data_IF_449222005213
#
_entry.id   IF_449222005213
#
_cell.length_a   1.000
_cell.length_b   1.000
_cell.length_c   1.000
_cell.angle_alpha   90.00
_cell.angle_beta   90.00
_cell.angle_gamma   90.00
#
_symmetry.space_group_name_H-M   'P 1'
#
loop_
_entity.id
_entity.type
_entity.pdbx_description
1 polymer ?
#
# COMPACT_ATOMS: atom_id res chain seq x y z
N UNK A 1 3.34 18.26 18.89
CA UNK A 1 2.89 17.43 17.66
C UNK A 1 2.53 15.92 17.81
N UNK A 2 1.42 15.66 17.13
CA UNK A 2 0.78 14.59 17.48
C UNK A 2 1.58 13.36 16.27
N UNK A 3 1.83 12.24 16.71
CA UNK A 3 2.16 11.54 15.35
C UNK A 3 0.82 11.19 14.37
N UNK A 4 0.91 10.28 13.53
CA UNK A 4 -0.15 10.36 12.41
C UNK A 4 -0.83 9.62 12.68
N UNK A 5 -1.96 9.23 12.96
CA UNK A 5 -2.75 7.81 13.03
C UNK A 5 -1.72 6.32 12.26
N UNK A 6 -1.63 5.46 12.81
CA UNK A 6 -1.36 4.02 12.45
C UNK A 6 -2.13 3.85 11.26
N UNK A 7 -1.70 3.34 9.98
CA UNK A 7 -2.44 2.65 8.90
C UNK A 7 -2.93 1.58 9.10
N UNK A 8 -3.95 1.54 8.49
CA UNK A 8 -4.81 0.23 8.63
C UNK A 8 -4.05 -0.92 7.36
N UNK A 9 -4.73 -1.96 7.22
CA UNK A 9 -4.30 -3.53 6.95
C UNK A 9 -4.28 -2.96 5.31
N UNK A 10 -5.24 -2.63 4.56
CA UNK A 10 -5.38 -2.37 3.66
C UNK A 10 -4.71 -1.23 2.89
N UNK A 11 -4.40 -0.24 3.95
CA UNK A 11 -3.11 0.68 3.31
C UNK A 11 -2.29 0.20 3.54
N UNK A 12 -1.67 -0.43 4.02
CA UNK A 12 -0.34 -1.50 3.91
C UNK A 12 -0.34 -2.20 3.12
N UNK A 13 -1.62 -2.76 2.07
CA UNK A 13 -1.39 -3.72 1.11
C UNK A 13 -1.01 -3.00 0.11
N UNK A 14 -1.73 -1.85 -0.20
CA UNK A 14 -1.35 -0.77 -1.26
C UNK A 14 -0.03 -0.34 -1.06
N UNK A 15 0.59 0.49 0.24
CA UNK A 15 1.53 0.48 0.08
C UNK A 15 2.46 -0.69 -0.53
N UNK A 16 2.64 -1.90 0.47
CA UNK A 16 3.25 -2.55 0.34
C UNK A 16 3.65 -2.63 -1.75
N UNK A 17 2.17 -2.79 -2.31
CA UNK A 17 2.11 -3.18 -3.52
C UNK A 17 3.49 -2.07 -4.51
N UNK A 18 3.07 -0.97 -4.04
CA UNK A 18 3.68 0.06 -4.91
C UNK A 18 5.16 0.32 -4.24
N UNK A 19 5.41 0.06 -3.31
CA UNK A 19 6.82 -0.41 -2.86
C UNK A 19 7.40 -1.89 -3.66
N UNK A 20 7.09 -3.02 -4.03
CA UNK A 20 7.34 -3.83 -4.96
C UNK A 20 7.48 -3.41 -6.79
N UNK A 21 6.17 -2.99 -7.06
CA UNK A 21 6.08 -2.62 -8.82
C UNK A 21 5.99 -1.03 -9.13
N UNK A 22 6.83 -0.43 -8.17
CA UNK A 22 7.18 0.71 -8.42
C UNK A 22 8.08 1.41 -9.89
N UNK A 23 7.76 1.91 -10.72
CA UNK A 23 6.24 2.81 -10.78
C UNK A 23 4.96 1.80 -10.83
N UNK A 24 4.32 2.29 -10.07
CA UNK A 24 2.93 0.99 -10.59
C UNK A 24 1.82 2.58 -10.49
N UNK A 25 0.89 2.32 -11.27
CA UNK A 25 -0.66 2.74 -11.40
C UNK A 25 -1.38 2.48 -10.23
N UNK A 26 -2.54 3.71 -10.29
CA UNK A 26 -3.63 2.66 -9.21
C UNK A 26 -4.51 1.41 -10.03
N UNK A 27 -4.51 1.91 -10.87
CA UNK A 27 -5.61 0.91 -11.46
C UNK A 27 -4.92 -0.98 -11.43
N UNK A 28 -2.94 -0.66 -11.33
CA UNK A 28 -2.46 -2.13 -10.94
C UNK A 28 -2.75 -2.34 -9.75
N UNK A 29 -2.49 -1.43 -9.18
CA UNK A 29 -2.97 -1.98 -7.58
C UNK A 29 -4.28 -2.21 -7.37
N UNK A 30 -5.26 -1.76 -7.70
CA UNK A 30 -6.65 -2.42 -7.80
C UNK A 30 -6.74 -3.64 -8.35
N UNK A 31 -6.12 -4.02 -9.68
CA UNK A 31 -5.85 -5.50 -10.37
C UNK A 31 -5.18 -6.62 -8.64
N UNK A 32 -4.22 -6.10 -8.48
CA UNK A 32 -3.99 -7.04 -7.63
C UNK A 32 -5.06 -7.32 -6.52
N UNK A 33 -5.37 -6.20 -5.52
CA UNK A 33 -6.13 -5.83 -4.86
C UNK A 33 -7.49 -6.80 -4.72
N UNK A 34 -8.09 -6.88 -6.35
CA UNK A 34 -9.45 -6.78 -6.48
C UNK A 34 -10.65 -5.55 -6.21
N UNK A 35 -10.06 -4.69 -5.32
CA UNK A 35 -10.84 -3.69 -4.73
C UNK A 35 -10.60 -2.41 -5.46
N UNK A 36 -11.28 -0.90 -5.38
CA UNK A 36 -10.89 -0.12 -5.59
C UNK A 36 -9.64 0.61 -4.10
N UNK A 37 -8.65 1.36 -4.98
CA UNK A 37 -7.51 1.59 -3.85
C UNK A 37 -7.40 3.23 -4.07
N UNK A 38 -8.49 4.13 -4.46
CA UNK A 38 -8.37 5.71 -4.79
C UNK A 38 -8.18 6.24 -3.36
N UNK A 39 -9.30 5.73 -2.25
CA UNK A 39 -8.87 6.86 -1.33
C UNK A 39 -7.63 6.37 -0.79
N UNK A 40 -7.36 5.34 -0.43
CA UNK A 40 -5.90 4.79 -0.08
C UNK A 40 -4.80 5.43 -0.37
N UNK A 41 -5.15 5.43 -1.68
CA UNK A 41 -3.71 5.91 -2.45
C UNK A 41 -3.65 7.69 -2.10
N UNK A 42 -5.02 8.48 -2.33
CA UNK A 42 -4.82 9.35 -1.75
C UNK A 42 -4.01 9.96 -0.51
N UNK A 43 -4.67 8.82 0.57
CA UNK A 43 -4.24 9.03 1.96
C UNK A 43 -2.63 8.60 1.78
N UNK A 44 -1.94 7.75 1.79
CA UNK A 44 -0.64 7.70 1.14
C UNK A 44 -0.02 9.22 0.62
N UNK A 45 -0.42 9.46 -0.36
CA UNK A 45 -0.29 11.01 -0.73
C UNK A 45 0.16 11.65 0.41
N UNK A 46 -1.11 12.02 0.88
CA UNK A 46 -1.47 13.30 2.01
C UNK A 46 -0.39 12.63 2.91
N UNK A 47 -0.05 11.42 3.72
CA UNK A 47 1.09 11.30 4.48
C UNK A 47 2.42 11.26 3.80
N UNK A 48 2.66 11.30 2.57
CA UNK A 48 3.95 11.60 1.84
C UNK A 48 4.68 9.96 1.79
N UNK A 49 4.05 9.12 1.94
CA UNK A 49 4.08 8.01 2.09
C UNK A 49 4.64 7.20 0.25
N UNK A 50 4.31 7.56 -0.50
CA UNK A 50 4.15 7.91 -1.98
C UNK A 50 3.95 8.95 -2.34
N UNK A 51 4.58 9.07 -3.77
CA UNK A 51 4.43 10.50 -4.70
C UNK A 51 4.25 9.68 -6.46
N UNK A 52 3.90 10.90 -6.85
CA UNK A 52 3.62 10.53 -8.51
C UNK A 52 5.23 10.99 -9.16
N UNK A 53 4.96 9.93 -9.56
CA UNK A 53 6.50 9.88 -10.53
C UNK A 53 6.50 10.18 -12.19
N UNK A 54 5.62 10.42 -12.68
CA UNK A 54 4.92 10.48 -13.94
C UNK A 54 3.54 9.67 -14.64
N UNK A 55 3.77 9.23 -15.69
CA UNK A 55 2.64 8.70 -16.52
C UNK A 55 2.88 8.04 -17.07
N UNK A 56 2.18 6.43 -17.02
CA UNK A 56 2.34 5.60 -18.16
C UNK A 56 2.03 5.87 -19.75
N UNK A 57 3.01 5.63 -20.85
CA UNK A 57 2.51 5.81 -22.13
C UNK A 57 1.51 5.06 -22.83
N UNK A 58 0.20 4.75 -22.30
CA UNK A 58 -0.67 4.32 -22.58
C UNK A 58 -1.92 5.12 -22.71
N UNK A 59 -3.49 4.91 -23.51
CA UNK A 59 -4.61 5.58 -23.42
C UNK A 59 -4.95 6.11 -21.78
N UNK A 60 -5.22 7.09 -21.81
CA UNK A 60 -5.48 7.40 -20.20
C UNK A 60 -4.75 8.18 -19.56
N UNK A 61 -3.17 7.84 -19.80
CA UNK A 61 -1.53 8.26 -19.82
C UNK A 61 -2.14 8.42 -17.74
N UNK A 62 -2.24 7.31 -17.26
CA UNK A 62 -2.74 7.10 -15.87
C UNK A 62 -1.20 7.31 -14.90
N UNK A 63 -1.65 7.64 -13.98
CA UNK A 63 -0.48 8.72 -12.77
C UNK A 63 0.49 7.57 -12.35
N UNK A 64 1.80 7.32 -12.45
CA UNK A 64 2.67 6.46 -11.50
C UNK A 64 2.83 6.88 -10.27
N UNK A 65 2.76 5.93 -9.28
CA UNK A 65 3.45 6.02 -7.98
C UNK A 65 4.78 5.23 -7.78
N UNK A 66 5.10 5.90 -6.84
CA UNK A 66 6.39 5.26 -6.03
C UNK A 66 6.44 5.75 -4.56
N UNK A 67 7.01 5.05 -4.01
CA UNK A 67 7.41 5.08 -2.54
C UNK A 67 8.57 6.65 -2.43
N UNK A 68 8.46 7.06 -1.01
CA UNK A 68 9.46 8.22 -0.69
C UNK A 68 10.36 7.88 0.28
N UNK A 69 11.31 8.67 0.85
CA UNK A 69 12.42 8.41 1.22
C UNK A 69 11.98 8.39 3.00
N UNK A 70 10.37 8.71 3.00
CA UNK A 70 9.47 9.25 4.23
C UNK A 70 8.89 7.71 4.65
N UNK A 71 8.64 7.31 3.32
CA UNK A 71 7.73 5.70 3.71
C UNK A 71 9.35 5.14 4.60
N UNK A 72 10.49 4.62 3.59
CA UNK A 72 11.77 4.41 4.47
C UNK A 72 11.82 4.41 5.75
N UNK A 73 12.11 5.68 6.14
CA UNK A 73 12.30 6.26 7.62
C UNK A 73 11.25 6.53 8.78
N UNK A 74 9.98 5.97 8.03
CA UNK A 74 8.49 5.76 9.06
C UNK A 74 8.86 4.01 9.55
N UNK A 75 8.72 3.41 8.50
CA UNK A 75 8.92 2.05 8.48
C UNK A 75 10.31 1.56 8.82
N UNK A 76 11.30 2.25 9.16
CA UNK A 76 13.15 1.49 9.66
C UNK A 76 13.30 0.97 8.88
N UNK A 77 13.44 1.19 7.71
CA UNK A 77 13.54 0.50 6.04
C UNK A 77 15.31 1.70 6.32
N UNK A 78 16.45 0.57 5.67
CA UNK A 78 17.28 1.41 5.12
C UNK A 78 17.16 1.33 3.87
N UNK A 79 16.36 0.48 2.72
CA UNK A 79 16.08 0.33 1.80
C UNK A 79 15.45 -0.93 1.38
N UNK A 80 14.68 -0.87 0.06
CA UNK A 80 13.14 -1.69 -0.32
C UNK A 80 13.98 -2.89 -0.26
N UNK A 81 15.01 -3.65 -0.58
CA UNK A 81 15.84 -4.78 -0.05
C UNK A 81 15.23 -5.34 1.12
N UNK A 82 15.20 -4.19 2.01
CA UNK A 82 14.68 -4.84 3.38
C UNK A 82 13.45 -6.40 3.65
N UNK A 83 12.37 -5.54 2.54
CA UNK A 83 11.41 -6.17 2.13
C UNK A 83 11.63 -8.02 1.75
N UNK A 84 10.60 -9.05 2.08
CA UNK A 84 10.70 -10.37 1.23
C UNK A 84 10.86 -10.00 0.09
N UNK A 85 11.72 -10.91 -0.47
CA UNK A 85 12.00 -10.82 -2.26
C UNK A 85 10.76 -11.47 -2.71
N UNK A 86 10.24 -11.21 -4.01
CA UNK A 86 8.90 -11.89 -4.43
C UNK A 86 9.41 -12.85 -5.76
N UNK A 87 8.72 -14.07 -5.47
CA UNK A 87 9.11 -15.28 -6.76
C UNK A 87 8.64 -14.45 -7.75
N UNK A 88 9.77 -14.90 -8.71
CA UNK A 88 9.48 -14.44 -10.70
C UNK A 88 8.68 -14.57 -11.28
N UNK A 89 6.91 -14.30 -10.66
CA UNK A 89 5.67 -14.46 -11.31
C UNK A 89 4.56 -13.55 -11.12
N UNK A 90 3.83 -13.34 -11.73
CA UNK A 90 3.06 -11.85 -12.01
C UNK A 90 1.75 -12.40 -11.10
N UNK A 91 1.57 -11.78 -9.61
CA UNK A 91 0.89 -12.40 -9.24
C UNK A 91 -0.75 -12.09 -9.87
N UNK A 92 -1.89 -13.19 -9.10
CA UNK A 92 -3.22 -13.35 -9.73
C UNK A 92 -3.94 -12.03 -9.23
N UNK A 93 -4.98 -11.81 -9.72
CA UNK A 93 -5.91 -10.94 -9.94
C UNK A 93 -6.57 -10.92 -8.71
N UNK A 94 -6.36 -10.10 -7.73
CA UNK A 94 -7.57 -9.84 -6.51
C UNK A 94 -6.71 -10.42 -5.16
N UNK A 95 -5.29 -11.27 -5.48
CA UNK A 95 -4.67 -11.50 -4.58
C UNK A 95 -3.07 -11.46 -4.43
N UNK A 96 -2.87 -10.97 -3.21
CA UNK A 96 -1.41 -10.86 -2.57
C UNK A 96 -0.88 -12.05 -2.39
N UNK A 97 0.91 -11.92 -2.78
CA UNK A 97 0.99 -13.37 -2.86
C UNK A 97 1.70 -13.44 -1.05
N UNK A 98 2.03 -14.73 -0.88
CA UNK A 98 2.13 -15.12 0.46
C UNK A 98 3.91 -14.02 1.23
N UNK A 99 4.48 -13.51 0.16
CA UNK A 99 5.74 -12.65 -0.02
C UNK A 99 5.05 -11.04 0.55
N UNK A 100 4.44 -10.81 -0.41
CA UNK A 100 3.83 -9.39 -0.06
C UNK A 100 2.76 -9.36 1.45
N UNK A 101 2.22 -10.71 1.68
CA UNK A 101 1.68 -10.53 2.63
C UNK A 101 2.48 -10.72 4.24
N UNK A 102 3.57 -11.32 3.38
CA UNK A 102 4.75 -11.12 5.02
C UNK A 102 5.25 -9.55 4.97
N UNK A 103 5.21 -8.61 4.11
CA UNK A 103 5.62 -7.73 3.67
C UNK A 103 4.71 -6.58 4.49
N UNK A 104 3.24 -7.29 4.51
CA UNK A 104 2.58 -6.42 5.27
C UNK A 104 2.82 -6.31 6.33
N UNK A 105 2.77 -7.60 7.08
CA UNK A 105 3.20 -8.00 8.62
C UNK A 105 4.14 -7.48 8.65
N UNK A 106 5.35 -6.73 8.24
CA UNK A 106 6.77 -6.16 8.67
C UNK A 106 6.47 -4.95 8.88
N UNK A 107 5.76 -4.49 7.80
CA UNK A 107 5.47 -2.63 7.92
C UNK A 107 4.53 -2.61 9.09
N UNK A 108 3.16 -3.80 9.55
CA UNK A 108 2.41 -3.80 10.93
C UNK A 108 3.24 -3.63 11.89
N UNK A 109 4.44 -4.96 12.01
CA UNK A 109 5.21 -4.64 13.05
C UNK A 109 6.24 -3.58 13.64
N UNK A 110 6.38 -2.78 12.47
CA UNK A 110 6.74 -1.62 12.13
C UNK A 110 6.20 -0.73 12.97
N UNK A 111 5.17 -0.38 12.43
CA UNK A 111 3.96 0.37 13.13
C UNK A 111 3.63 0.27 14.38
N UNK A 112 3.93 -0.81 15.02
CA UNK A 112 3.16 -1.15 16.52
C UNK A 112 4.81 -0.62 17.49
N UNK A 113 5.87 -1.18 17.01
CA UNK A 113 7.18 -0.87 17.73
C UNK A 113 7.30 0.36 17.40
N UNK A 114 6.90 1.38 16.96
CA UNK A 114 6.81 2.88 17.43
C UNK A 114 5.94 3.07 17.66
N UNK A 115 4.75 2.58 18.36
CA UNK A 115 3.73 3.06 19.31
C UNK A 115 3.19 3.96 18.91
N UNK A 116 2.57 3.85 17.52
CA UNK A 116 2.08 4.66 16.99
C UNK A 116 0.40 4.83 17.13
N UNK A 117 -0.48 6.07 17.24
CA UNK A 117 -1.95 6.26 17.31
C UNK A 117 -2.28 5.31 16.86
N UNK A 118 -3.69 4.89 17.42
CA UNK A 118 -4.99 4.27 16.35
C UNK A 118 -5.09 5.06 15.35
N UNK A 119 -5.56 4.03 14.40
CA UNK A 119 -5.80 4.23 13.44
C UNK A 119 -7.52 4.78 13.28
N UNK A 120 -7.75 6.16 11.71
CA UNK A 120 -8.76 6.95 12.48
C UNK A 120 -10.05 6.29 11.77
N UNK A 121 -10.96 6.71 12.12
CA UNK A 121 -12.67 6.22 12.21
C UNK A 121 -12.94 6.42 10.73
N UNK A 122 -12.42 7.12 9.74
CA UNK A 122 -12.21 7.29 8.30
C UNK A 122 -11.50 5.98 7.81
N UNK A 123 -10.59 5.80 8.03
CA UNK A 123 -9.54 4.53 7.79
C UNK A 123 -10.42 3.03 7.83
N UNK A 124 -10.70 2.67 9.14
CA UNK A 124 -11.69 2.02 9.23
C UNK A 124 -12.84 1.65 8.65
N UNK A 125 -13.59 2.06 8.60
CA UNK A 125 -14.30 2.58 7.95
C UNK A 125 -14.17 2.06 6.09
N UNK A 126 -13.39 2.77 5.22
CA UNK A 126 -13.10 2.50 4.27
C UNK A 126 -12.15 1.21 4.29
N UNK A 127 -11.50 0.62 4.84
CA UNK A 127 -11.02 -0.93 5.41
C UNK A 127 -12.33 -1.43 5.44
N UNK A 128 -12.99 -1.21 6.41
CA UNK A 128 -14.27 -2.51 6.68
C UNK A 128 -15.05 -2.35 4.86
N UNK A 129 -15.04 -1.74 4.14
CA UNK A 129 -15.46 -1.32 2.56
C UNK A 129 -15.09 -2.13 1.70
N UNK A 130 -13.75 -1.85 1.76
CA UNK A 130 -12.86 -2.93 0.80
C UNK A 130 -12.57 -3.97 1.29
N UNK A 131 -12.64 -4.63 2.16
CA UNK A 131 -13.59 -6.16 3.17
C UNK A 131 -14.07 -6.53 2.23
N UNK A 132 -15.20 -5.85 2.65
CA UNK A 132 -16.87 -6.41 2.31
C UNK A 132 -16.80 -6.47 0.53
N UNK A 133 -15.80 -5.55 0.11
CA UNK A 133 -16.50 -5.45 -1.51
C UNK A 133 -15.20 -7.13 -2.09
N UNK A 134 -14.17 -7.16 -1.11
CA UNK A 134 -13.35 -8.13 -1.35
C UNK A 134 -14.10 -9.69 -1.29
N UNK A 135 -15.07 -9.66 0.03
CA UNK A 135 -15.59 -11.08 0.07
C UNK A 135 -16.98 -11.23 -1.59
N UNK A 136 -17.43 -10.00 -1.75
CA UNK A 136 -18.68 -9.92 -2.71
C UNK A 136 -17.85 -10.32 -4.04
N UNK A 137 -16.46 -9.87 -4.49
CA UNK A 137 -16.30 -10.74 -5.23
C UNK A 137 -15.14 -11.81 -5.69
N UNK A 138 -15.40 -12.75 -4.48
CA UNK A 138 -14.71 -13.61 -4.10
C UNK A 138 -15.42 -15.08 -4.48
#
# INVERSE_FOLDING_TARGET
SRRPARLSQPALEVLAIIAYYQPATRAYVDQIRGVDSSYTVSLLLERDLIEECGRLAVPGRPIQYRTTQTFLRSFGLSNLDELPELPNTTPEDGQLTLEMQAAVERLQAAQAAEGTEEVTEEELLQAAREMAQAEEEA
#
